data_IF_502560332410
#
_entry.id   IF_502560332410
#
_cell.length_a   1.000
_cell.length_b   1.000
_cell.length_c   1.000
_cell.angle_alpha   90.00
_cell.angle_beta   90.00
_cell.angle_gamma   90.00
#
_symmetry.space_group_name_H-M   'P 1'
#
loop_
_entity.id
_entity.type
_entity.pdbx_description
1 polymer ?
#
# COMPACT_ATOMS: atom_id res chain seq x y z
N UNK A 1 -2.84 15.60 -27.71
CA UNK A 1 -2.89 15.18 -26.37
C UNK A 1 -3.99 15.32 -25.54
N UNK A 2 -4.96 14.54 -26.40
CA UNK A 2 -6.21 14.43 -25.61
C UNK A 2 -6.72 13.57 -24.61
N UNK A 3 -5.65 12.64 -24.59
CA UNK A 3 -5.28 11.54 -23.71
C UNK A 3 -4.80 11.61 -22.44
N UNK A 4 -4.50 12.95 -22.13
CA UNK A 4 -3.81 13.37 -20.87
C UNK A 4 -4.07 14.38 -20.34
N UNK A 5 -3.86 14.09 -18.98
CA UNK A 5 -4.82 14.85 -17.94
C UNK A 5 -4.08 16.54 -18.24
N UNK A 6 -5.16 17.21 -18.16
CA UNK A 6 -4.83 19.42 -18.34
C UNK A 6 -3.77 19.24 -17.42
N UNK A 7 -3.49 19.20 -16.67
CA UNK A 7 -2.59 19.80 -15.54
C UNK A 7 -0.85 19.26 -16.04
N UNK A 8 -0.97 17.71 -16.95
CA UNK A 8 0.25 17.32 -17.69
C UNK A 8 0.69 17.99 -19.01
N UNK A 9 -0.39 18.21 -19.76
CA UNK A 9 -0.14 18.75 -20.78
C UNK A 9 0.82 19.80 -20.52
N UNK A 10 0.16 20.71 -20.44
CA UNK A 10 1.31 22.04 -19.79
C UNK A 10 3.08 21.97 -19.64
N UNK A 11 3.13 20.38 -18.74
CA UNK A 11 4.28 20.23 -17.89
C UNK A 11 4.78 19.37 -19.05
N UNK A 12 4.04 18.82 -20.08
CA UNK A 12 5.04 17.75 -21.44
C UNK A 12 5.32 18.98 -22.47
N UNK A 13 4.52 20.19 -22.76
CA UNK A 13 5.25 20.58 -23.73
C UNK A 13 6.22 21.65 -23.37
N UNK A 14 6.62 22.19 -22.29
CA UNK A 14 7.56 23.07 -21.66
C UNK A 14 9.15 22.18 -21.06
N UNK A 15 8.70 20.68 -21.37
CA UNK A 15 9.71 19.84 -19.83
C UNK A 15 10.82 19.56 -20.88
N UNK A 16 11.64 18.99 -21.06
CA UNK A 16 13.15 18.10 -21.69
C UNK A 16 12.54 16.86 -21.52
N UNK A 17 12.83 15.75 -22.41
CA UNK A 17 12.82 14.36 -22.04
C UNK A 17 13.64 13.72 -20.60
N UNK A 18 14.57 14.78 -20.50
CA UNK A 18 14.88 13.96 -19.06
C UNK A 18 14.44 14.44 -17.82
N UNK A 19 13.42 15.63 -18.14
CA UNK A 19 12.10 16.05 -16.57
C UNK A 19 11.11 15.17 -16.93
N UNK A 20 10.42 14.86 -17.68
CA UNK A 20 9.89 13.91 -18.01
C UNK A 20 9.87 12.70 -17.74
N UNK A 21 11.12 12.01 -18.04
CA UNK A 21 11.58 10.52 -17.90
C UNK A 21 11.64 10.62 -16.08
N UNK A 22 12.12 11.69 -15.57
CA UNK A 22 12.40 11.81 -13.88
C UNK A 22 10.81 11.82 -13.26
N UNK A 23 9.59 12.66 -13.84
CA UNK A 23 8.29 12.54 -13.45
C UNK A 23 7.84 11.17 -13.52
N UNK A 24 8.28 10.31 -14.77
CA UNK A 24 7.91 9.09 -14.87
C UNK A 24 8.08 8.49 -13.70
N UNK A 25 9.20 8.73 -13.29
CA UNK A 25 9.82 7.71 -12.00
C UNK A 25 9.15 7.72 -10.66
N UNK A 26 8.25 9.05 -10.44
CA UNK A 26 7.49 9.93 -9.44
C UNK A 26 5.98 8.21 -9.03
N UNK A 27 6.31 8.28 -7.65
CA UNK A 27 4.87 7.41 -7.34
C UNK A 27 3.52 8.04 -7.67
N UNK A 28 2.86 7.62 -8.62
CA UNK A 28 1.44 8.11 -8.74
C UNK A 28 0.55 7.56 -8.51
N UNK A 29 -0.62 7.88 -7.55
CA UNK A 29 -1.47 7.11 -7.15
C UNK A 29 -2.57 7.04 -8.32
N UNK A 30 -2.82 5.52 -8.68
CA UNK A 30 -4.13 5.35 -9.31
C UNK A 30 -5.07 5.04 -9.24
N UNK A 31 -6.62 5.80 -9.23
CA UNK A 31 -7.59 5.28 -8.55
C UNK A 31 -7.94 4.46 -9.09
N UNK A 32 -8.74 3.51 -8.46
CA UNK A 32 -9.88 2.65 -9.14
C UNK A 32 -10.95 1.63 -8.07
N UNK A 33 -12.06 1.08 -8.92
CA UNK A 33 -13.18 0.91 -8.38
C UNK A 33 -12.99 0.31 -6.77
N UNK A 34 -11.78 -0.74 -6.81
CA UNK A 34 -12.39 -1.33 -5.37
C UNK A 34 -11.24 -0.73 -4.63
N UNK A 35 -10.13 0.01 -4.87
CA UNK A 35 -9.41 0.72 -4.18
C UNK A 35 -10.46 2.05 -3.48
N UNK A 36 -11.27 2.34 -4.29
CA UNK A 36 -12.12 3.69 -3.47
C UNK A 36 -13.01 2.43 -2.87
N UNK A 37 -13.27 1.49 -2.92
CA UNK A 37 -14.22 1.15 -1.95
C UNK A 37 -13.82 0.84 -0.53
N UNK A 38 -12.65 0.45 -0.70
CA UNK A 38 -11.51 0.12 0.69
C UNK A 38 -11.85 1.24 1.29
N UNK A 39 -11.11 2.36 0.53
CA UNK A 39 -11.06 3.70 1.20
C UNK A 39 -11.77 4.47 1.93
N UNK A 40 -13.31 4.12 1.40
CA UNK A 40 -14.23 4.59 1.86
C UNK A 40 -14.98 3.82 3.26
N UNK A 41 -14.69 2.58 2.91
CA UNK A 41 -14.56 1.58 4.50
C UNK A 41 -13.59 2.14 5.59
N UNK A 42 -12.16 2.85 5.16
CA UNK A 42 -11.54 2.93 6.05
C UNK A 42 -11.99 4.63 6.44
N UNK A 43 -12.60 5.56 5.51
CA UNK A 43 -12.69 6.58 6.20
C UNK A 43 -14.05 6.36 7.42
N UNK A 44 -15.32 5.61 6.93
CA UNK A 44 -16.19 4.80 7.92
C UNK A 44 -15.21 4.33 9.29
N UNK A 45 -14.36 3.64 9.49
CA UNK A 45 -13.82 3.40 10.84
C UNK A 45 -13.30 4.83 11.25
N UNK A 46 -13.09 5.92 11.14
CA UNK A 46 -12.36 7.14 11.68
C UNK A 46 -13.52 8.10 12.38
N UNK A 47 -14.76 7.53 11.97
CA UNK A 47 -15.86 8.14 12.51
C UNK A 47 -16.77 7.48 12.81
N UNK A 48 -16.01 6.18 13.38
CA UNK A 48 -17.31 5.09 13.56
C UNK A 48 -17.56 5.34 15.01
N UNK A 49 -18.67 5.08 15.82
CA UNK A 49 -19.18 5.73 17.50
C UNK A 49 -18.31 4.16 17.95
N UNK A 50 -17.60 5.17 19.28
CA UNK A 50 -17.08 3.99 19.88
C UNK A 50 -17.71 2.89 21.04
N UNK A 51 -17.57 1.91 20.79
CA UNK A 51 -18.20 0.88 21.41
C UNK A 51 -17.36 -0.24 22.13
N UNK A 52 -18.09 -1.24 22.58
CA UNK A 52 -17.68 -2.30 23.32
C UNK A 52 -16.81 -3.23 22.09
N UNK A 53 -17.26 -3.22 21.22
CA UNK A 53 -16.31 -3.81 20.66
C UNK A 53 -15.85 -3.12 18.48
N UNK A 54 -14.58 -2.69 18.45
CA UNK A 54 -14.77 -1.63 17.62
C UNK A 54 -14.45 -2.66 16.29
N UNK A 55 -14.65 -2.56 15.11
CA UNK A 55 -14.92 -3.18 13.72
C UNK A 55 -13.68 -3.11 13.18
N UNK A 56 -12.94 -4.12 12.44
CA UNK A 56 -11.18 -3.92 12.29
C UNK A 56 -11.41 -4.00 10.54
N UNK A 57 -10.45 -3.92 9.96
CA UNK A 57 -10.15 -4.08 8.41
C UNK A 57 -9.21 -4.79 8.52
N UNK A 58 -9.05 -6.04 7.48
CA UNK A 58 -7.20 -7.17 7.20
C UNK A 58 -7.87 -6.70 5.34
N UNK A 59 -6.70 -5.85 5.27
CA UNK A 59 -6.65 -5.73 3.45
C UNK A 59 -5.63 -6.80 3.41
N UNK A 60 -6.11 -7.69 2.49
CA UNK A 60 -5.14 -8.88 1.94
C UNK A 60 -4.81 -8.77 0.49
N UNK A 61 -3.57 -9.26 -0.06
CA UNK A 61 -3.24 -9.30 -1.55
C UNK A 61 -1.60 -9.61 -1.23
N UNK A 62 -1.50 -10.08 -2.49
CA UNK A 62 0.02 -10.59 -2.62
C UNK A 62 1.31 -9.13 -2.84
N UNK A 63 2.38 -9.84 -2.78
CA UNK A 63 3.51 -8.58 -2.80
C UNK A 63 3.31 -7.72 -3.58
N UNK A 64 3.50 -6.63 -3.90
CA UNK A 64 3.85 -5.65 -5.15
C UNK A 64 1.95 -5.75 -5.66
N UNK A 65 1.09 -5.65 -4.70
CA UNK A 65 -0.80 -5.70 -5.17
C UNK A 65 -1.19 -4.18 -4.51
N UNK A 66 -0.27 -3.63 -3.90
CA UNK A 66 -0.74 -2.00 -3.92
C UNK A 66 -1.41 -1.88 -2.24
N UNK A 67 -1.43 -3.19 -1.82
CA UNK A 67 -1.53 -2.57 -0.41
C UNK A 67 -1.19 -1.34 0.56
N UNK A 68 0.48 -1.23 0.87
CA UNK A 68 0.91 0.19 1.14
C UNK A 68 0.85 1.02 0.65
N UNK A 69 0.45 1.36 -1.00
CA UNK A 69 0.02 2.47 -1.53
C UNK A 69 -1.01 2.71 -1.19
N UNK A 70 -1.95 1.71 -1.07
CA UNK A 70 -3.58 2.56 -0.70
C UNK A 70 -3.87 2.33 0.61
N UNK A 71 -3.08 2.34 1.74
CA UNK A 71 -2.83 2.34 2.96
C UNK A 71 -1.74 4.22 3.54
N UNK A 72 -0.80 4.19 2.25
CA UNK A 72 -0.12 5.45 2.23
C UNK A 72 -1.66 6.65 1.52
N UNK A 73 -2.17 6.50 0.82
CA UNK A 73 -3.00 7.28 -0.12
C UNK A 73 -4.07 7.66 1.11
N UNK A 74 -4.53 6.37 2.32
CA UNK A 74 -5.25 7.12 3.25
C UNK A 74 -4.66 8.07 4.09
N UNK A 75 -3.72 7.27 4.67
CA UNK A 75 -2.67 8.36 5.43
C UNK A 75 -2.66 9.93 4.62
N UNK A 76 -2.06 9.50 4.07
CA UNK A 76 -1.93 11.52 3.52
C UNK A 76 -3.82 11.85 3.25
N UNK A 77 -4.33 11.49 3.04
CA UNK A 77 -6.00 12.14 3.35
C UNK A 77 -6.02 12.79 5.16
N UNK A 78 -5.90 12.02 5.62
CA UNK A 78 -5.56 12.34 7.14
C UNK A 78 -4.50 12.53 8.00
N UNK A 79 -3.98 13.64 7.03
CA UNK A 79 -2.72 14.23 7.90
C UNK A 79 -2.83 14.71 9.44
N UNK A 80 -2.00 14.43 10.39
CA UNK A 80 -1.82 15.32 11.33
C UNK A 80 -1.95 16.60 11.49
N UNK A 81 -2.58 17.48 12.24
CA UNK A 81 -3.02 18.53 12.05
C UNK A 81 -2.72 19.49 13.87
N UNK A 82 -2.33 20.36 13.79
CA UNK A 82 -2.19 21.34 15.35
C UNK A 82 -4.15 21.56 15.26
N UNK A 83 -4.89 21.37 16.54
CA UNK A 83 -6.12 21.71 16.24
C UNK A 83 -6.02 23.67 17.23
N UNK A 84 -6.42 24.39 16.19
CA UNK A 84 -6.48 25.26 16.93
C UNK A 84 -6.80 26.13 18.26
N UNK A 85 -7.96 25.24 18.67
CA UNK A 85 -9.34 25.76 19.85
C UNK A 85 -7.75 25.66 20.92
N UNK A 86 -7.18 23.98 21.01
CA UNK A 86 -6.73 23.61 21.79
C UNK A 86 -5.09 23.87 22.03
N UNK A 87 -4.46 24.48 20.89
CA UNK A 87 -3.19 24.12 20.83
C UNK A 87 -2.30 22.57 20.62
N UNK A 88 -3.25 21.65 20.39
CA UNK A 88 -2.62 19.82 20.79
C UNK A 88 -3.09 19.47 19.51
N UNK A 89 -1.17 18.57 18.96
CA UNK A 89 -1.15 17.52 17.87
C UNK A 89 -2.19 16.77 17.81
N UNK A 90 -3.04 16.58 17.04
CA UNK A 90 -4.23 15.44 16.96
C UNK A 90 -3.53 14.68 15.25
N UNK A 91 -3.69 13.31 15.45
CA UNK A 91 -2.92 12.39 14.39
C UNK A 91 -4.08 11.50 14.80
N UNK A 92 -5.62 11.96 13.46
CA UNK A 92 -6.26 11.09 13.32
C UNK A 92 -5.87 9.58 12.99
N UNK A 93 -5.57 8.80 11.93
CA UNK A 93 -4.42 7.95 11.62
C UNK A 93 -3.16 7.83 11.75
N UNK A 94 -2.41 6.59 12.56
CA UNK A 94 -1.65 6.53 12.87
C UNK A 94 -1.03 5.11 11.90
N UNK A 95 0.31 5.15 11.08
CA UNK A 95 0.43 3.96 10.50
C UNK A 95 1.82 3.79 11.16
N UNK A 96 2.05 2.25 11.00
CA UNK A 96 3.28 1.71 11.57
C UNK A 96 3.32 0.46 10.46
N UNK A 97 4.66 0.01 10.31
CA UNK A 97 4.96 -1.37 9.74
C UNK A 97 5.07 -2.14 11.28
N UNK A 98 4.72 -3.13 10.87
CA UNK A 98 4.65 -4.69 11.86
C UNK A 98 6.06 -5.30 12.20
N UNK A 99 7.05 -5.06 13.28
CA UNK A 99 8.01 -5.90 13.33
C UNK A 99 8.23 -6.97 12.57
N UNK A 100 9.71 -7.23 11.90
CA UNK A 100 10.26 -8.50 11.49
C UNK A 100 10.01 -9.97 11.94
N UNK A 101 9.71 -9.93 13.53
CA UNK A 101 8.78 -10.97 14.78
C UNK A 101 8.25 -10.75 15.41
N UNK A 102 7.26 -11.69 15.73
CA UNK A 102 6.13 -11.28 17.28
C UNK A 102 7.27 -10.70 18.27
N UNK A 103 7.05 -9.59 18.34
CA UNK A 103 8.15 -8.92 19.41
C UNK A 103 6.93 -7.67 19.96
N UNK A 104 6.57 -7.93 21.41
CA UNK A 104 5.84 -6.72 21.90
C UNK A 104 6.77 -5.31 22.07
N UNK A 105 8.01 -5.41 22.43
CA UNK A 105 9.05 -4.66 22.62
C UNK A 105 8.82 -3.70 21.44
N UNK A 106 9.86 -4.23 20.25
CA UNK A 106 9.63 -4.00 18.87
C UNK A 106 8.61 -3.55 18.30
N UNK A 107 7.18 -3.91 18.78
CA UNK A 107 5.79 -3.03 18.24
C UNK A 107 5.22 -1.79 18.68
N UNK A 108 5.36 -2.02 20.35
CA UNK A 108 5.63 -0.58 21.11
C UNK A 108 6.45 0.43 20.45
N UNK A 109 8.04 -0.26 20.56
CA UNK A 109 9.20 0.96 19.64
C UNK A 109 8.64 1.17 18.25
N UNK A 110 7.77 0.76 17.63
CA UNK A 110 7.80 1.07 16.15
C UNK A 110 6.43 1.94 16.39
N UNK A 111 5.50 2.46 17.49
CA UNK A 111 4.61 3.54 17.89
C UNK A 111 4.97 4.24 18.28
N UNK A 112 5.83 4.16 19.33
CA UNK A 112 6.53 4.89 19.67
C UNK A 112 7.48 6.12 18.61
N UNK A 113 8.15 5.94 18.20
CA UNK A 113 8.94 6.13 16.93
C UNK A 113 7.69 6.63 15.89
N UNK A 114 7.10 6.21 15.54
CA UNK A 114 6.39 6.70 14.64
C UNK A 114 5.39 7.98 15.07
N UNK A 115 5.44 8.44 16.46
CA UNK A 115 5.17 9.65 16.96
C UNK A 115 6.13 10.71 17.49
N UNK A 116 7.44 10.22 16.85
CA UNK A 116 8.68 11.00 17.46
C UNK A 116 8.87 10.73 18.84
N UNK A 117 8.02 10.32 19.60
CA UNK A 117 8.46 9.60 21.21
C UNK A 117 9.44 9.10 21.75
N UNK A 118 10.63 9.30 22.43
CA UNK A 118 12.20 9.10 22.99
C UNK A 118 11.58 7.73 23.59
N UNK A 119 12.44 6.76 22.89
CA UNK A 119 12.53 5.43 23.64
C UNK A 119 14.08 5.08 24.07
N UNK A 120 14.05 3.63 25.53
CA UNK A 120 14.94 3.95 26.47
C UNK A 120 14.94 2.21 26.39
N UNK A 121 16.41 1.37 26.04
CA UNK A 121 16.82 0.19 26.05
C UNK A 121 15.96 -0.24 28.00
N UNK A 122 16.23 0.50 28.32
CA UNK A 122 16.00 -0.30 30.30
C UNK A 122 14.38 0.07 30.52
N UNK A 123 13.32 0.64 29.43
CA UNK A 123 11.94 0.76 30.08
C UNK A 123 11.66 -0.62 29.85
N UNK A 124 10.80 -0.64 31.10
CA UNK A 124 9.98 -1.77 31.35
C UNK A 124 8.86 -2.02 30.28
N UNK A 125 8.81 -3.32 29.76
CA UNK A 125 7.38 -3.30 28.53
C UNK A 125 5.85 -2.98 29.06
N UNK A 126 5.85 -2.74 30.01
CA UNK A 126 4.43 -2.30 30.88
C UNK A 126 4.91 -0.98 30.98
N UNK A 127 5.73 -0.16 31.45
CA UNK A 127 5.83 1.18 31.07
C UNK A 127 5.34 1.88 29.89
N UNK A 128 5.86 0.74 28.64
CA UNK A 128 6.06 1.31 27.62
C UNK A 128 4.71 1.05 27.16
N UNK A 129 4.38 0.09 27.13
CA UNK A 129 2.44 -0.27 26.85
C UNK A 129 1.70 1.13 27.79
N UNK A 130 2.17 1.19 28.41
CA UNK A 130 1.42 2.73 29.35
C UNK A 130 1.31 3.90 28.65
N UNK A 131 2.68 3.89 28.29
CA UNK A 131 3.03 5.07 27.96
C UNK A 131 2.25 5.37 26.10
N UNK A 132 2.72 4.07 25.22
CA UNK A 132 2.07 3.94 23.98
C UNK A 132 0.18 3.92 24.23
N UNK A 133 -0.38 3.66 24.82
CA UNK A 133 -1.80 4.40 25.48
C UNK A 133 -2.15 5.47 25.28
N UNK A 134 -1.29 5.97 26.57
CA UNK A 134 -1.56 7.45 27.30
C UNK A 134 -1.45 8.46 25.50
N UNK A 135 -0.27 8.41 25.25
CA UNK A 135 0.02 9.14 24.20
C UNK A 135 -0.66 8.60 22.62
N UNK A 136 -1.46 7.75 22.09
CA UNK A 136 -2.38 8.19 21.01
C UNK A 136 -3.85 8.29 21.87
N UNK A 137 -4.00 8.02 22.99
CA UNK A 137 -5.02 9.28 23.34
C UNK A 137 -5.62 10.52 23.34
N UNK A 138 -3.64 11.00 23.49
CA UNK A 138 -3.87 12.23 23.61
C UNK A 138 -3.91 12.95 22.25
N UNK A 139 -2.98 12.14 21.43
CA UNK A 139 -2.94 12.11 20.14
C UNK A 139 -4.55 12.36 18.84
N UNK A 140 -5.41 11.62 19.98
CA UNK A 140 -6.66 11.43 19.89
C UNK A 140 -6.65 10.37 18.22
N UNK A 141 -5.87 9.47 18.55
CA UNK A 141 -5.94 8.45 17.33
C UNK A 141 -7.47 7.60 16.99
N UNK A 142 -7.45 8.06 16.11
CA UNK A 142 -9.07 6.96 15.58
C UNK A 142 -8.79 5.61 15.22
N UNK A 143 -7.80 5.87 13.88
CA UNK A 143 -7.75 4.66 12.94
C UNK A 143 -5.65 4.05 13.59
N UNK A 144 -5.94 2.75 13.85
CA UNK A 144 -4.21 2.41 13.68
C UNK A 144 -3.96 1.51 12.74
N UNK A 145 -3.38 1.92 11.81
CA UNK A 145 -2.64 0.86 10.72
C UNK A 145 -1.39 -0.22 11.05
N UNK A 146 -1.31 -0.99 10.95
CA UNK A 146 -1.02 -2.40 11.10
C UNK A 146 0.09 -2.83 9.71
N UNK A 147 0.88 -2.44 8.55
CA UNK A 147 1.16 -3.05 7.74
C UNK A 147 2.49 -4.14 7.78
N UNK A 148 1.58 -5.21 6.86
CA UNK A 148 3.13 -6.51 7.06
C UNK A 148 2.64 -7.47 8.00
N UNK A 149 1.59 -7.28 8.48
CA UNK A 149 1.16 -8.60 9.77
C UNK A 149 1.00 -9.90 9.26
N UNK A 150 1.72 -10.22 8.30
CA UNK A 150 2.28 -11.54 8.19
C UNK A 150 3.21 -11.80 8.61
N UNK A 151 4.68 -10.64 9.35
CA UNK A 151 5.63 -10.91 9.84
C UNK A 151 5.43 -11.40 11.24
N UNK A 152 4.36 -11.99 12.00
CA UNK A 152 3.63 -11.84 13.18
C UNK A 152 3.60 -13.43 12.97
N UNK A 153 4.11 -14.49 12.11
CA UNK A 153 3.97 -15.95 11.56
C UNK A 153 5.60 -16.47 11.52
N UNK A 154 6.49 -15.36 11.63
CA UNK A 154 8.34 -15.66 11.32
C UNK A 154 8.20 -16.26 13.21
N UNK A 155 7.49 -16.22 14.29
CA UNK A 155 7.78 -17.13 15.20
C UNK A 155 6.91 -18.21 15.60
N UNK A 156 7.98 -18.39 16.88
CA UNK A 156 6.77 -19.90 16.86
C UNK A 156 5.38 -19.57 17.49
N UNK A 157 4.49 -20.73 17.54
CA UNK A 157 3.20 -20.65 17.88
C UNK A 157 2.51 -19.51 18.74
N UNK A 158 3.30 -19.52 20.12
CA UNK A 158 3.22 -19.51 21.17
C UNK A 158 3.77 -17.40 21.04
N UNK A 159 4.65 -17.45 21.06
CA UNK A 159 5.24 -16.40 19.98
C UNK A 159 3.93 -15.08 19.41
N UNK A 160 3.89 -16.26 18.32
CA UNK A 160 2.46 -15.17 17.44
C UNK A 160 0.99 -15.48 18.63
N UNK A 161 0.28 -16.13 18.95
CA UNK A 161 -0.92 -15.77 19.89
C UNK A 161 -0.20 -15.11 21.38
N UNK A 162 1.01 -14.76 21.04
CA UNK A 162 1.64 -13.82 22.56
C UNK A 162 1.23 -12.49 21.98
N UNK A 163 1.74 -12.17 20.43
CA UNK A 163 1.52 -11.17 19.86
C UNK A 163 0.02 -10.49 19.33
N UNK A 164 -0.72 -11.74 19.05
CA UNK A 164 -2.25 -11.80 18.67
C UNK A 164 -2.92 -10.69 19.90
N UNK A 165 -2.58 -11.42 20.86
CA UNK A 165 -3.12 -11.15 22.30
C UNK A 165 -2.60 -9.23 22.06
N UNK A 166 -1.80 -9.10 22.10
CA UNK A 166 -1.33 -7.38 22.39
C UNK A 166 -1.65 -6.78 21.38
N UNK A 167 -2.38 -7.04 20.19
CA UNK A 167 -2.73 -6.29 18.98
C UNK A 167 -4.85 -6.48 20.01
N UNK A 168 -4.99 -7.42 20.35
CA UNK A 168 -6.44 -7.55 21.09
C UNK A 168 -6.49 -6.38 21.80
N UNK A 169 -5.58 -6.55 23.17
CA UNK A 169 -5.38 -5.31 24.33
C UNK A 169 -5.16 -4.18 23.92
N UNK A 170 -4.80 -3.77 22.68
CA UNK A 170 -4.25 -2.75 22.13
C UNK A 170 -5.31 -1.96 21.93
N UNK A 171 -6.50 -2.70 20.90
CA UNK A 171 -7.40 -2.25 20.20
C UNK A 171 -8.13 -2.04 21.38
N UNK A 172 -8.90 -2.86 22.41
CA UNK A 172 -9.87 -3.03 23.35
C UNK A 172 -9.48 -1.63 24.41
N UNK A 173 -8.49 -1.53 24.67
CA UNK A 173 -7.71 0.24 25.42
C UNK A 173 -7.95 0.89 25.07
N UNK A 174 -8.20 1.23 23.84
CA UNK A 174 -7.90 2.17 23.07
C UNK A 174 -9.19 2.46 22.71
N UNK A 175 -10.16 1.49 22.81
CA UNK A 175 -11.18 1.39 21.93
C UNK A 175 -11.31 2.48 20.03
N UNK A 176 -10.31 1.93 19.35
CA UNK A 176 -10.38 2.38 18.23
C UNK A 176 -10.45 0.90 17.53
N UNK A 177 -10.47 1.24 15.86
CA UNK A 177 -10.60 0.30 14.96
C UNK A 177 -9.15 0.12 14.29
N UNK A 178 -8.79 -1.46 14.39
CA UNK A 178 -7.42 -1.35 13.64
C UNK A 178 -7.57 -1.89 12.15
N UNK A 179 -6.82 -1.54 11.52
CA UNK A 179 -6.63 -1.47 9.56
C UNK A 179 -5.19 -2.38 9.89
N UNK A 180 -5.40 -3.58 9.46
CA UNK A 180 -3.96 -4.67 8.95
C UNK A 180 -3.75 -5.17 7.82
N UNK A 181 -2.54 -4.94 7.82
CA UNK A 181 -2.69 -5.21 5.92
C UNK A 181 -1.32 -6.78 5.48
N UNK A 182 -1.53 -7.47 4.82
CA UNK A 182 -0.63 -8.20 4.91
C UNK A 182 -1.06 -9.59 3.55
N UNK A 183 -0.19 -10.84 3.71
CA UNK A 183 -0.67 -11.72 2.29
C UNK A 183 -1.71 -12.35 2.80
N UNK A 184 -1.88 -13.35 2.32
CA UNK A 184 -2.53 -14.71 2.45
C UNK A 184 -2.36 -15.39 3.66
N UNK A 185 -0.93 -15.51 4.34
CA UNK A 185 -0.28 -15.98 5.67
C UNK A 185 -1.14 -15.34 6.52
N UNK A 186 -1.05 -13.65 6.35
CA UNK A 186 -2.22 -13.00 7.97
C UNK A 186 -3.36 -13.17 7.64
N UNK A 187 -4.27 -13.48 6.88
CA UNK A 187 -5.35 -14.13 6.83
C UNK A 187 -5.69 -14.72 7.58
N UNK A 188 -4.52 -16.23 7.17
CA UNK A 188 -4.53 -17.34 8.22
C UNK A 188 -4.31 -17.47 9.23
N UNK A 189 -3.03 -16.53 9.78
CA UNK A 189 -2.66 -15.84 10.99
C UNK A 189 -4.20 -15.64 11.85
N UNK A 190 -4.71 -14.97 11.19
CA UNK A 190 -5.45 -14.02 11.91
C UNK A 190 -7.38 -14.94 12.47
N UNK A 191 -6.89 -15.85 11.52
CA UNK A 191 -8.61 -17.16 11.74
C UNK A 191 -7.98 -18.25 12.82
N UNK A 192 -6.64 -17.78 13.08
CA UNK A 192 -6.43 -18.78 14.30
C UNK A 192 -6.81 -18.72 15.65
N UNK A 193 -7.59 -16.98 15.57
CA UNK A 193 -7.87 -16.92 17.15
C UNK A 193 -9.57 -16.10 16.37
N UNK A 194 -10.49 -17.25 17.19
CA UNK A 194 -11.94 -16.96 16.65
C UNK A 194 -11.93 -15.86 17.20
N UNK A 195 -11.53 -14.93 18.39
CA UNK A 195 -12.17 -13.45 18.80
C UNK A 195 -11.15 -12.00 17.55
N UNK A 196 -10.42 -12.40 16.94
CA UNK A 196 -9.89 -11.76 16.22
C UNK A 196 -10.28 -11.89 14.36
N UNK A 197 -10.90 -13.17 14.18
CA UNK A 197 -11.47 -13.67 13.01
C UNK A 197 -12.75 -12.85 12.88
N UNK A 198 -13.28 -12.99 14.02
CA UNK A 198 -14.50 -12.04 13.79
C UNK A 198 -15.09 -10.68 13.67
N UNK A 199 -13.75 -10.02 13.94
CA UNK A 199 -13.32 -8.54 14.36
C UNK A 199 -12.97 -8.12 12.94
N UNK A 200 -12.05 -8.96 12.00
CA UNK A 200 -11.37 -8.19 11.19
C UNK A 200 -12.28 -9.12 9.87
N UNK A 201 -12.62 -7.77 9.26
CA UNK A 201 -13.45 -7.55 8.21
C UNK A 201 -12.18 -7.83 6.61
N UNK A 202 -12.36 -9.02 6.09
CA UNK A 202 -11.15 -9.18 4.71
C UNK A 202 -11.67 -8.27 3.84
N UNK A 203 -10.93 -7.55 3.44
CA UNK A 203 -10.74 -7.11 1.83
C UNK A 203 -9.47 -7.30 0.93
N UNK A 204 -9.95 -8.05 -0.36
CA UNK A 204 -8.91 -8.76 -0.59
C UNK A 204 -8.59 -8.01 -2.18
N UNK A 205 -7.30 -7.89 -2.24
CA UNK A 205 -6.66 -7.28 -3.35
C UNK A 205 -6.25 -8.05 -4.31
N UNK A 206 -7.06 -8.86 -5.34
CA UNK A 206 -6.60 -9.73 -6.45
C UNK A 206 -6.17 -9.35 -7.40
N UNK A 207 -5.87 -10.53 -8.18
CA UNK A 207 -4.77 -10.20 -9.30
C UNK A 207 -5.59 -9.51 -10.36
N UNK A 208 -5.37 -8.36 -11.06
CA UNK A 208 -6.12 -8.31 -12.11
C UNK A 208 -6.43 -9.06 -13.60
N UNK A 209 -7.41 -8.76 -14.04
CA UNK A 209 -7.56 -10.23 -14.94
C UNK A 209 -8.39 -9.22 -16.42
N UNK A 210 -8.11 -9.96 -17.59
CA UNK A 210 -8.84 -9.09 -18.68
C UNK A 210 -10.70 -8.66 -18.74
N UNK A 211 -10.65 -7.79 -17.83
CA UNK A 211 -12.15 -7.19 -17.67
C UNK A 211 -12.31 -5.97 -17.96
N UNK A 212 -13.18 -5.39 -18.06
CA UNK A 212 -13.72 -3.53 -18.16
C UNK A 212 -12.74 -3.13 -17.23
N UNK A 213 -12.91 -3.25 -15.78
CA UNK A 213 -12.00 -2.49 -14.43
C UNK A 213 -10.72 -2.66 -15.00
N UNK A 214 -9.99 -3.49 -15.24
CA UNK A 214 -8.55 -3.01 -15.74
C UNK A 214 -8.37 -2.70 -16.82
N UNK A 215 -9.17 -2.91 -18.00
CA UNK A 215 -9.10 -0.97 -19.29
C UNK A 215 -9.20 -0.08 -18.51
N UNK A 216 -10.23 -0.07 -17.47
CA UNK A 216 -10.34 1.63 -16.73
C UNK A 216 -9.06 1.65 -15.94
N UNK A 217 -8.53 0.83 -15.88
CA UNK A 217 -6.89 1.23 -15.02
C UNK A 217 -6.10 1.50 -15.81
N UNK A 218 -5.73 0.38 -16.94
CA UNK A 218 -4.81 0.84 -18.11
C UNK A 218 -5.12 2.32 -18.49
N UNK A 219 -6.67 2.69 -18.90
CA UNK A 219 -6.92 3.97 -19.22
C UNK A 219 -6.40 5.20 -18.41
N UNK A 220 -6.30 4.74 -17.15
CA UNK A 220 -6.06 5.90 -16.16
C UNK A 220 -4.48 6.13 -15.75
N UNK A 221 -3.94 5.07 -15.96
CA UNK A 221 -2.25 4.97 -16.24
C UNK A 221 -2.13 6.21 -17.43
N UNK A 222 -2.90 5.52 -18.73
CA UNK A 222 -2.60 6.28 -19.96
C UNK A 222 -2.16 8.23 -19.67
N UNK A 223 -3.76 8.12 -19.05
CA UNK A 223 -3.61 10.06 -18.76
C UNK A 223 -2.28 10.46 -17.60
N UNK A 224 -1.71 9.50 -17.37
CA UNK A 224 -0.63 10.53 -16.34
C UNK A 224 0.49 9.61 -16.74
N UNK A 225 0.75 9.07 -18.02
CA UNK A 225 2.00 9.10 -18.65
C UNK A 225 2.16 9.99 -19.35
N UNK A 226 3.65 10.26 -19.69
CA UNK A 226 4.17 12.14 -19.81
C UNK A 226 4.67 11.77 -21.10
N UNK A 227 3.80 11.02 -22.02
CA UNK A 227 4.46 10.86 -23.73
C UNK A 227 3.13 11.44 -24.46
N UNK A 228 3.72 12.18 -25.72
CA UNK A 228 2.93 13.05 -26.62
C UNK A 228 1.74 12.54 -27.47
N UNK A 229 2.22 11.50 -27.88
CA UNK A 229 1.15 10.22 -28.92
C UNK A 229 0.12 9.31 -27.41
N UNK A 230 -1.31 8.90 -28.13
CA UNK A 230 -2.00 7.98 -27.51
C UNK A 230 -1.77 6.72 -27.91
N UNK A 231 -1.54 5.99 -27.12
CA UNK A 231 -0.89 4.61 -27.07
C UNK A 231 -1.97 3.50 -26.97
N UNK A 232 -3.22 3.90 -26.45
CA UNK A 232 -4.41 2.75 -26.42
C UNK A 232 -4.04 1.95 -25.91
N UNK A 233 -3.66 2.01 -24.18
CA UNK A 233 -3.12 0.83 -23.55
C UNK A 233 -4.44 0.02 -23.31
N UNK A 234 -6.07 0.43 -23.75
CA UNK A 234 -6.91 -0.82 -23.43
C UNK A 234 -7.24 -1.69 -24.80
N UNK A 235 -6.17 -1.31 -26.12
CA UNK A 235 -6.16 -2.48 -27.49
C UNK A 235 -6.22 -3.83 -26.88
N UNK A 236 -6.64 -4.48 -27.34
CA UNK A 236 -6.42 -6.33 -26.94
C UNK A 236 -5.16 -6.36 -26.99
N UNK A 237 -4.55 -6.10 -28.04
CA UNK A 237 -3.25 -6.27 -28.08
C UNK A 237 -1.94 -5.81 -26.65
N UNK A 238 -2.32 -4.97 -26.97
CA UNK A 238 -1.75 -4.05 -25.70
C UNK A 238 -2.29 -4.64 -24.39
N UNK A 239 -2.98 -4.70 -24.07
CA UNK A 239 -3.41 -4.92 -22.24
C UNK A 239 -3.31 -6.27 -22.08
N UNK A 240 -3.78 -7.34 -23.33
CA UNK A 240 -3.16 -8.59 -23.10
C UNK A 240 -1.72 -8.69 -22.98
N UNK A 241 -0.92 -8.13 -23.82
CA UNK A 241 0.40 -8.26 -23.55
C UNK A 241 0.90 -7.91 -21.95
N UNK A 242 0.35 -6.38 -21.77
CA UNK A 242 1.12 -6.15 -20.34
C UNK A 242 0.99 -6.80 -19.21
N UNK A 243 -0.68 -7.69 -19.56
CA UNK A 243 -1.08 -8.50 -18.53
C UNK A 243 -0.58 -9.47 -18.40
N UNK A 244 -0.04 -10.01 -19.07
CA UNK A 244 0.77 -11.13 -19.44
C UNK A 244 2.37 -11.44 -18.51
N UNK A 245 2.99 -10.30 -18.97
CA UNK A 245 3.80 -9.21 -18.37
C UNK A 245 4.12 -9.33 -17.07
N UNK A 246 3.08 -8.47 -16.18
CA UNK A 246 3.01 -8.14 -15.14
C UNK A 246 2.48 -9.54 -13.96
N UNK A 247 1.76 -9.75 -14.37
CA UNK A 247 1.03 -11.28 -13.94
C UNK A 247 -0.36 -10.88 -13.36
N UNK A 248 -0.88 -9.96 -13.71
CA UNK A 248 -1.84 -9.40 -13.35
C UNK A 248 -1.53 -8.50 -11.94
N UNK A 249 -0.16 -8.05 -11.51
CA UNK A 249 0.16 -7.55 -10.01
C UNK A 249 -0.10 -6.19 -10.73
N UNK A 250 -0.35 -5.10 -9.96
CA UNK A 250 -0.56 -3.36 -10.24
C UNK A 250 0.65 -3.36 -10.07
N UNK A 251 1.54 -3.17 -8.99
CA UNK A 251 2.94 -2.56 -8.63
C UNK A 251 3.56 -2.92 -10.42
N UNK A 252 3.49 -4.70 -11.00
CA UNK A 252 4.17 -4.87 -11.96
C UNK A 252 3.52 -4.44 -13.73
N UNK A 253 2.50 -4.14 -13.21
CA UNK A 253 1.64 -2.75 -14.42
C UNK A 253 2.29 -1.79 -14.49
N UNK A 254 2.79 -1.18 -13.37
CA UNK A 254 3.38 0.32 -12.94
C UNK A 254 4.70 0.21 -13.81
N UNK A 255 5.42 -1.10 -12.81
CA UNK A 255 6.75 -0.76 -13.45
C UNK A 255 6.94 -0.86 -15.12
N UNK A 256 6.34 -1.81 -15.56
CA UNK A 256 5.91 -2.08 -17.30
C UNK A 256 6.15 -0.58 -18.01
N UNK A 257 4.84 -0.10 -17.46
CA UNK A 257 4.27 0.95 -18.23
C UNK A 257 5.49 2.35 -17.60
N UNK A 258 5.98 2.51 -16.62
CA UNK A 258 7.06 3.22 -16.35
C UNK A 258 8.46 2.79 -17.36
N UNK A 259 9.07 1.90 -17.56
CA UNK A 259 9.93 1.39 -18.16
C UNK A 259 9.68 1.84 -20.03
N UNK A 260 8.63 1.52 -19.92
CA UNK A 260 7.89 1.64 -22.04
C UNK A 260 7.71 3.15 -22.17
N UNK A 261 7.26 3.74 -20.88
CA UNK A 261 7.34 5.30 -21.44
C UNK A 261 8.76 6.50 -21.85
N UNK A 262 9.32 5.69 -20.45
CA UNK A 262 11.16 5.57 -20.49
C UNK A 262 11.87 5.67 -21.44
N UNK A 263 11.82 4.52 -22.56
CA UNK A 263 11.98 3.61 -23.71
C UNK A 263 10.90 4.80 -24.94
N UNK A 264 10.13 4.69 -24.77
CA UNK A 264 9.04 5.81 -25.92
C UNK A 264 9.84 7.18 -25.84
N UNK A 265 10.29 7.90 -24.72
CA UNK A 265 10.95 8.90 -24.90
C UNK A 265 12.02 9.31 -25.17
N UNK A 266 12.47 8.04 -24.84
CA UNK A 266 13.85 8.15 -25.64
C UNK A 266 14.36 7.96 -27.26
N UNK A 267 13.20 6.81 -27.78
CA UNK A 267 13.49 6.43 -28.95
C UNK A 267 12.64 7.39 -30.07
N UNK A 268 12.04 8.62 -29.32
CA UNK A 268 11.23 9.49 -29.93
C UNK A 268 9.79 9.05 -30.69
N UNK A 269 9.41 7.84 -30.21
CA UNK A 269 8.36 7.28 -30.63
C UNK A 269 7.20 8.15 -30.26
N UNK A 270 7.01 8.22 -28.76
CA UNK A 270 6.06 9.17 -27.93
C UNK A 270 5.18 8.48 -28.18
N UNK A 271 4.85 7.10 -28.29
CA UNK A 271 3.89 6.07 -28.07
C UNK A 271 4.47 4.97 -27.17
N UNK A 272 3.54 3.96 -26.40
CA UNK A 272 3.70 2.55 -26.13
C UNK A 272 2.86 2.05 -26.97
N UNK A 273 3.84 1.29 -27.29
CA UNK A 273 3.32 0.09 -28.96
C UNK A 273 4.08 -0.98 -28.70
N UNK A 274 3.78 -2.59 -28.81
CA UNK A 274 4.07 -4.03 -28.95
C UNK A 274 5.48 -3.77 -28.99
N UNK A 275 6.36 -3.31 -29.68
CA UNK A 275 7.72 -3.46 -29.83
C UNK A 275 8.14 -2.88 -28.71
N UNK A 276 7.97 -1.55 -28.62
CA UNK A 276 8.30 -1.23 -27.07
C UNK A 276 8.07 -2.17 -26.36
N UNK A 277 7.31 -2.88 -25.77
CA UNK A 277 6.69 -3.43 -24.55
C UNK A 277 7.68 -4.97 -24.68
N UNK A 278 8.06 -5.33 -26.19
CA UNK A 278 9.02 -6.30 -26.26
C UNK A 278 10.75 -5.67 -25.75
N UNK A 279 10.85 -4.98 -26.18
CA UNK A 279 12.02 -4.40 -26.17
C UNK A 279 12.63 -3.67 -24.49
N UNK A 280 11.90 -3.49 -23.73
CA UNK A 280 11.97 -3.29 -22.46
C UNK A 280 13.15 -4.05 -21.45
N UNK A 281 13.92 -3.55 -21.20
CA UNK A 281 14.60 -4.54 -20.11
C UNK A 281 13.82 -5.03 -18.94
N UNK A 282 12.99 -5.77 -19.08
CA UNK A 282 12.18 -6.36 -17.80
C UNK A 282 12.06 -8.08 -18.05
N UNK A 283 11.91 -8.09 -16.99
CA UNK A 283 11.78 -9.72 -15.86
C UNK A 283 10.53 -9.79 -15.63
N UNK A 284 9.78 -10.82 -16.05
CA UNK A 284 8.54 -10.95 -15.71
C UNK A 284 8.29 -11.79 -14.09
N UNK A 285 7.70 -11.94 -12.97
CA UNK A 285 7.75 -12.06 -11.73
C UNK A 285 8.02 -13.82 -11.81
N UNK A 286 7.78 -14.58 -12.70
CA UNK A 286 8.02 -16.00 -12.67
C UNK A 286 9.04 -16.30 -13.42
N UNK A 287 9.60 -15.60 -14.03
CA UNK A 287 10.72 -15.71 -14.74
C UNK A 287 12.12 -15.64 -13.99
N UNK A 288 11.84 -14.16 -12.90
CA UNK A 288 12.94 -13.78 -12.68
C UNK A 288 14.14 -14.94 -12.09
N UNK A 289 13.55 -16.05 -11.42
CA UNK A 289 13.79 -17.28 -10.91
C UNK A 289 15.13 -17.96 -12.04
N UNK A 290 14.24 -18.04 -12.87
CA UNK A 290 15.24 -18.68 -14.39
C UNK A 290 16.36 -17.54 -14.65
N UNK A 291 16.03 -16.66 -15.01
CA UNK A 291 16.89 -15.48 -15.55
C UNK A 291 18.09 -15.36 -14.80
N UNK A 292 17.90 -15.49 -12.89
CA UNK A 292 19.15 -15.56 -12.25
C UNK A 292 20.18 -16.76 -12.32
N UNK A 293 19.33 -18.10 -12.75
CA UNK A 293 20.49 -19.17 -13.15
C UNK A 293 20.79 -19.68 -14.03
N UNK A 294 20.46 -18.89 -14.92
CA UNK A 294 20.54 -19.00 -16.46
C UNK A 294 21.78 -17.99 -16.72
N UNK A 295 21.97 -16.45 -16.10
CA UNK A 295 23.17 -15.63 -16.03
C UNK A 295 24.25 -16.41 -15.36
N UNK A 296 24.40 -17.73 -15.00
CA UNK A 296 25.87 -18.03 -14.31
C UNK A 296 26.29 -17.68 -13.19
N UNK A 297 25.77 -16.86 -12.40
CA UNK A 297 25.95 -16.80 -10.53
C UNK A 297 25.78 -18.38 -10.18
N UNK A 298 26.90 -18.86 -10.00
CA UNK A 298 27.53 -20.24 -9.36
C UNK A 298 27.18 -20.22 -8.09
#
# INVERSE_FOLDING_TARGET
>A
MEHIADNLKTFIVNSSSEERILYTKEFKWIGYTKAKIILDKMVDLTTYPKGHRMPNLLLVGESNNGKTALLKKFCRSHQSYVDEKTAKLKCPVLMIQSPPEPDEKRFYNAILNSVLAPTKTSEKIENRQNRVIHLLKELEVKVLIIDEIHHVLAGTISKQRLFLNVIKYLSNELNIPLVCSGTKLAFNAIQTDSQLSNRFEPNILVRWENNTDYKRLLASFEKVLPIKKRSNLIEDKLSNKILLMSDGLIGEISKILELSTILAINTTSEKITLDILNEIDYIAPQNRKKAFFNNGIY
#
